data_IF_765427431646
#
_entry.id   IF_765427431646
#
_cell.length_a   1.000
_cell.length_b   1.000
_cell.length_c   1.000
_cell.angle_alpha   90.00
_cell.angle_beta   90.00
_cell.angle_gamma   90.00
#
_symmetry.space_group_name_H-M   'P 1'
#
loop_
_entity.id
_entity.type
_entity.pdbx_description
1 polymer ?
#
# COMPACT_ATOMS: atom_id res chain seq x y z
N UNK A 1 9.95 5.24 -0.73
CA UNK A 1 9.80 3.88 -0.91
C UNK A 1 9.41 3.40 -1.88
N UNK A 2 10.19 1.99 -3.14
CA UNK A 2 9.57 1.83 -3.94
C UNK A 2 8.86 0.62 -4.09
N UNK A 3 7.51 0.69 -4.69
CA UNK A 3 6.63 -0.86 -5.27
C UNK A 3 7.50 -1.94 -4.11
N UNK A 4 8.89 -1.85 -5.30
CA UNK A 4 9.04 -3.40 -4.93
C UNK A 4 9.66 -3.55 -3.52
N UNK A 5 10.29 -2.26 -3.24
CA UNK A 5 10.88 -2.59 -1.30
C UNK A 5 9.46 -2.90 -0.65
N UNK A 6 8.09 -2.22 -0.68
CA UNK A 6 6.93 -2.33 -0.53
C UNK A 6 6.80 -3.70 -0.56
N UNK A 7 6.57 -4.66 -1.23
CA UNK A 7 5.96 -5.94 -1.73
C UNK A 7 6.98 -7.00 -0.86
N UNK A 8 8.59 -6.60 -1.30
CA UNK A 8 9.03 -7.54 -0.70
C UNK A 8 9.16 -7.80 1.02
N UNK A 9 9.06 -6.21 1.78
CA UNK A 9 8.47 -6.24 2.79
C UNK A 9 7.05 -6.98 3.51
N UNK A 10 6.65 -6.71 2.37
CA UNK A 10 5.18 -7.13 2.52
C UNK A 10 5.53 -8.95 2.78
N UNK A 11 6.20 -9.16 1.36
CA UNK A 11 5.83 -10.37 1.58
C UNK A 11 6.97 -11.41 2.47
N UNK A 12 7.90 -10.30 3.11
CA UNK A 12 8.51 -10.66 4.71
C UNK A 12 7.88 -10.61 5.71
N UNK A 13 6.64 -10.46 5.95
CA UNK A 13 5.30 -10.42 7.13
C UNK A 13 5.40 -9.06 7.30
N UNK A 14 6.01 -8.08 6.72
CA UNK A 14 5.38 -6.30 7.40
C UNK A 14 4.43 -6.13 6.95
N UNK A 15 3.53 -5.68 7.70
CA UNK A 15 1.94 -5.13 7.96
C UNK A 15 2.41 -3.91 8.14
N UNK A 16 3.07 -2.51 8.43
CA UNK A 16 3.03 -1.92 8.95
C UNK A 16 3.99 -0.89 8.10
N UNK A 17 2.68 -0.23 7.08
CA UNK A 17 3.41 1.04 6.17
C UNK A 17 2.79 2.57 6.55
N UNK A 18 2.26 2.96 7.51
CA UNK A 18 1.55 4.00 8.05
C UNK A 18 2.58 5.64 7.59
N UNK A 19 2.16 6.19 7.00
CA UNK A 19 2.32 7.47 6.57
C UNK A 19 3.22 7.63 5.65
N UNK A 20 3.72 6.32 4.47
CA UNK A 20 4.18 6.56 3.65
C UNK A 20 3.61 7.42 2.09
N UNK A 21 4.54 7.55 1.44
CA UNK A 21 4.07 7.98 -0.07
C UNK A 21 4.64 7.34 -1.18
N UNK A 22 3.57 6.95 -1.50
CA UNK A 22 2.97 6.44 -2.68
C UNK A 22 2.61 6.90 -3.69
N UNK A 23 2.54 7.73 -3.91
CA UNK A 23 2.27 9.14 -5.19
C UNK A 23 2.25 8.71 -6.10
N UNK A 24 1.81 8.40 -7.56
CA UNK A 24 2.07 7.83 -8.70
C UNK A 24 2.37 6.14 -8.74
N UNK A 25 2.25 5.33 -7.50
CA UNK A 25 3.12 4.32 -7.10
C UNK A 25 2.07 3.40 -8.07
N UNK A 26 2.11 2.48 -9.37
CA UNK A 26 1.52 1.87 -10.10
C UNK A 26 1.52 0.28 -8.73
N UNK A 27 0.10 0.12 -8.68
CA UNK A 27 -0.34 -1.27 -7.46
C UNK A 27 -1.04 -1.51 -8.07
N UNK A 28 -1.45 -1.65 -9.02
CA UNK A 28 -2.73 -2.63 -9.65
C UNK A 28 -2.23 -4.06 -9.82
N UNK A 29 -3.70 -5.20 -9.18
CA UNK A 29 -3.16 -5.98 -9.20
C UNK A 29 -2.48 -6.68 -7.96
N UNK A 30 -1.93 -5.52 -6.68
CA UNK A 30 -1.30 -5.91 -5.97
C UNK A 30 -2.15 -6.75 -5.10
N UNK A 31 -1.54 -7.72 -4.04
CA UNK A 31 -2.52 -7.80 -2.88
C UNK A 31 -1.38 -7.33 -1.39
N UNK A 32 -2.23 -6.20 -1.00
CA UNK A 32 -1.73 -5.52 0.38
C UNK A 32 -2.84 -6.09 1.61
N UNK A 33 -3.59 -6.94 1.22
CA UNK A 33 -4.41 -7.30 2.69
C UNK A 33 -4.31 -7.33 3.65
N UNK A 34 -4.39 -6.88 4.79
CA UNK A 34 -4.40 -6.44 6.15
C UNK A 34 -3.24 -5.52 6.25
N UNK A 35 -2.54 -4.64 5.66
CA UNK A 35 -1.97 -4.28 5.64
C UNK A 35 -2.56 -2.49 6.40
N UNK A 36 -1.37 -1.79 7.00
CA UNK A 36 -1.62 -0.96 7.74
C UNK A 36 -0.88 0.49 6.76
N UNK A 37 -1.94 0.68 5.90
CA UNK A 37 -1.73 2.25 4.95
C UNK A 37 -2.19 3.60 6.08
N UNK A 38 -2.27 3.53 7.12
CA UNK A 38 -2.95 4.58 7.75
C UNK A 38 -2.07 5.96 7.69
N UNK A 39 -2.90 7.34 7.02
CA UNK A 39 -1.95 8.26 6.69
C UNK A 39 -1.09 8.52 5.38
N UNK A 40 -1.06 7.01 4.55
CA UNK A 40 -0.38 6.86 3.45
C UNK A 40 -0.81 8.30 2.02
N UNK A 41 0.35 8.71 1.49
CA UNK A 41 -0.03 9.47 0.42
C UNK A 41 -0.54 8.29 -0.64
N UNK A 42 -1.20 7.94 -1.15
CA UNK A 42 -1.63 7.21 -2.82
C UNK A 42 -2.46 8.23 -3.96
N UNK A 43 -1.77 9.32 -3.75
CA UNK A 43 -2.34 10.55 -4.38
C UNK A 43 -1.70 9.95 -6.17
N UNK A 44 -2.92 9.44 -7.34
CA UNK A 44 -2.37 9.37 -8.24
C UNK A 44 -2.04 7.83 -8.41
N UNK A 45 -2.19 7.00 -7.15
CA UNK A 45 -1.45 5.55 -7.30
C UNK A 45 -2.35 5.03 -8.26
N UNK A 46 -2.22 3.93 -8.88
CA UNK A 46 -2.55 2.94 -9.87
C UNK A 46 -3.41 1.63 -8.98
N UNK A 47 -4.65 1.62 -8.31
CA UNK A 47 -4.96 0.52 -7.65
C UNK A 47 -5.89 -0.44 -8.14
N UNK A 48 -6.01 -0.39 -9.51
CA UNK A 48 -7.04 -1.41 -10.40
C UNK A 48 -6.69 -2.79 -9.95
N UNK A 49 -7.71 -3.25 -9.61
CA UNK A 49 -7.43 -4.58 -9.26
C UNK A 49 -6.81 -5.30 -8.00
N UNK A 50 -6.64 -4.26 -7.42
CA UNK A 50 -5.88 -4.56 -6.39
C UNK A 50 -6.48 -4.72 -4.72
N UNK A 51 -5.93 -6.10 -4.16
CA UNK A 51 -6.32 -6.53 -3.14
C UNK A 51 -6.01 -5.87 -1.31
N UNK A 52 -7.62 -4.57 -1.54
CA UNK A 52 -6.96 -4.05 -0.01
C UNK A 52 -8.08 -4.64 1.22
N UNK A 53 -8.31 -5.51 1.25
CA UNK A 53 -9.25 -6.43 2.18
C UNK A 53 -8.59 -6.28 3.72
N UNK A 54 -9.14 -5.36 4.38
CA UNK A 54 -9.06 -5.41 6.17
C UNK A 54 -7.75 -4.49 5.95
N UNK A 55 -7.35 -3.52 5.26
CA UNK A 55 -6.58 -2.50 5.01
C UNK A 55 -6.59 -1.28 5.75
N UNK A 56 -5.84 -0.79 6.88
CA UNK A 56 -6.16 0.41 7.11
C UNK A 56 -6.12 1.41 6.16
N UNK A 57 -6.68 2.24 5.57
CA UNK A 57 -6.43 3.35 4.96
C UNK A 57 -7.21 4.46 5.58
N UNK A 58 -7.24 4.34 6.77
CA UNK A 58 -7.81 5.45 7.33
C UNK A 58 -6.44 7.03 7.99
N UNK A 59 -7.40 8.05 6.87
CA UNK A 59 -6.61 9.14 6.37
C UNK A 59 -5.45 8.99 5.07
N UNK A 60 -5.33 7.77 4.35
CA UNK A 60 -4.63 7.79 3.25
C UNK A 60 -4.71 8.92 2.52
N UNK A 61 -4.80 9.37 1.71
CA UNK A 61 -4.83 10.49 0.38
C UNK A 61 -4.72 10.00 -0.76
#
# INVERSE_FOLDING_TARGET
MTVEELLKKYAAGERNFAGINLTEANLSGVNLSGANLKGANLSVANLSGANLSKTNLTGAK
#
